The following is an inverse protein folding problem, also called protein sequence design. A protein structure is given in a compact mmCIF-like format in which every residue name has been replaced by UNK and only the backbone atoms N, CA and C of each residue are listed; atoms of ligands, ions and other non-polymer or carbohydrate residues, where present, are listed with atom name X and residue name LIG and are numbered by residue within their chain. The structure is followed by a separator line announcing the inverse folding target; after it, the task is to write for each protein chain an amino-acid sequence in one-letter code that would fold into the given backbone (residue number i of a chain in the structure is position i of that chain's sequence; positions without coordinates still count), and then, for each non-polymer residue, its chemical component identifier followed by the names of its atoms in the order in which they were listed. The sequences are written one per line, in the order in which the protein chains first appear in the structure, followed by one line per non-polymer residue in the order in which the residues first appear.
data_IF_849216573387
#
_entry.id   IF_849216573387
#
_cell.length_a   1.000
_cell.length_b   1.000
_cell.length_c   1.000
_cell.angle_alpha   90.00
_cell.angle_beta   90.00
_cell.angle_gamma   90.00
#
_symmetry.space_group_name_H-M   'P 1'
#
loop_
_entity.id
_entity.type
_entity.pdbx_description
1 polymer ?
#
# COMPACT_ATOMS: atom_id res chain seq x y z
N UNK A 1 22.92 3.24 -22.56
CA UNK A 1 21.61 3.91 -23.49
C UNK A 1 20.12 2.70 -22.91
N UNK A 2 20.12 1.55 -23.42
CA UNK A 2 19.43 0.55 -22.51
C UNK A 2 18.14 0.92 -21.92
N UNK A 3 19.23 0.75 -20.43
CA UNK A 3 18.62 0.92 -19.27
C UNK A 3 18.01 2.17 -19.09
N UNK A 4 18.16 3.19 -19.50
CA UNK A 4 17.79 4.45 -19.63
C UNK A 4 16.25 4.82 -20.38
N UNK A 5 16.43 3.88 -21.17
CA UNK A 5 15.14 3.96 -22.65
C UNK A 5 14.25 2.84 -21.04
N UNK A 6 14.81 1.35 -21.48
CA UNK A 6 13.87 0.92 -20.36
C UNK A 6 13.08 1.66 -18.82
N UNK A 7 13.89 2.28 -17.93
CA UNK A 7 13.81 2.71 -17.17
C UNK A 7 12.07 4.12 -17.79
N UNK A 8 12.57 4.71 -18.75
CA UNK A 8 11.82 5.87 -19.12
C UNK A 8 10.27 5.73 -20.07
N UNK A 9 10.48 3.95 -20.77
CA UNK A 9 9.59 3.34 -21.18
C UNK A 9 8.31 3.04 -19.77
N UNK A 10 9.11 2.20 -18.29
CA UNK A 10 8.09 2.05 -17.36
C UNK A 10 7.53 3.41 -16.15
N UNK A 11 8.19 4.02 -16.77
CA UNK A 11 7.65 5.40 -15.83
C UNK A 11 7.00 6.64 -16.96
N UNK A 12 7.61 6.96 -17.83
CA UNK A 12 7.01 8.18 -18.94
C UNK A 12 4.95 7.95 -18.31
N UNK A 13 4.70 6.58 -19.02
CA UNK A 13 2.79 6.35 -19.32
C UNK A 13 2.45 6.50 -17.68
N UNK A 14 2.71 6.18 -16.45
CA UNK A 14 2.55 6.61 -15.17
C UNK A 14 2.63 8.13 -15.25
N UNK A 15 3.49 9.20 -15.19
CA UNK A 15 3.40 10.32 -15.22
C UNK A 15 2.51 11.26 -16.65
N UNK A 16 2.77 10.55 -17.13
CA UNK A 16 2.01 11.10 -18.57
C UNK A 16 0.57 11.14 -18.31
N UNK A 17 -0.31 10.05 -17.30
CA UNK A 17 -1.09 9.89 -16.77
C UNK A 17 -1.57 10.60 -15.90
N UNK A 18 -0.89 10.83 -14.79
CA UNK A 18 -0.43 11.67 -13.48
C UNK A 18 -1.26 13.40 -14.20
N UNK A 19 -0.16 13.96 -15.48
CA UNK A 19 -0.25 15.03 -16.01
C UNK A 19 -1.33 14.90 -16.59
N UNK A 20 -2.26 14.36 -17.35
CA UNK A 20 -3.56 14.52 -18.19
C UNK A 20 -4.93 14.72 -16.71
N UNK A 21 -4.50 14.04 -15.65
CA UNK A 21 -5.31 14.13 -14.52
C UNK A 21 -5.22 14.97 -13.89
N UNK A 22 -4.16 16.36 -13.91
CA UNK A 22 -3.81 17.75 -13.58
C UNK A 22 -4.21 18.67 -14.38
N UNK A 23 -4.64 18.14 -15.59
CA UNK A 23 -5.00 19.04 -16.72
C UNK A 23 -6.75 18.66 -16.67
N UNK A 24 -6.93 17.95 -16.71
CA UNK A 24 -8.58 17.68 -17.10
C UNK A 24 -9.32 18.13 -15.29
N UNK A 25 -8.49 18.29 -13.95
CA UNK A 25 -8.84 18.86 -12.95
C UNK A 25 -8.96 20.64 -13.15
N UNK A 26 -7.71 21.08 -13.74
CA UNK A 26 -7.85 22.44 -14.27
C UNK A 26 -8.49 23.01 -15.53
N UNK A 27 -8.86 22.25 -16.43
CA UNK A 27 -9.90 22.33 -17.16
C UNK A 27 -11.49 22.29 -16.25
N UNK A 28 -11.55 21.66 -15.01
CA UNK A 28 -13.24 21.89 -14.69
C UNK A 28 -13.43 20.61 -15.21
N UNK A 29 -13.03 19.31 -16.03
CA UNK A 29 -13.92 18.40 -15.96
C UNK A 29 -13.55 17.62 -14.87
N UNK A 30 -12.52 17.80 -14.16
CA UNK A 30 -12.59 16.96 -12.62
C UNK A 30 -12.58 18.07 -11.57
N UNK A 31 -14.25 17.91 -11.05
CA UNK A 31 -14.01 18.63 -9.55
C UNK A 31 -13.78 17.85 -8.37
N UNK A 32 -13.63 18.31 -7.47
CA UNK A 32 -13.45 17.71 -6.25
C UNK A 32 -13.95 16.45 -5.62
N UNK A 33 -15.43 16.75 -5.56
CA UNK A 33 -17.02 15.27 -5.64
C UNK A 33 -16.15 14.35 -6.34
N UNK A 34 -16.04 14.06 -7.56
CA UNK A 34 -15.64 13.57 -8.56
C UNK A 34 -14.53 12.49 -8.31
N UNK A 35 -13.09 13.29 -7.64
CA UNK A 35 -11.62 12.97 -7.17
C UNK A 35 -12.15 12.00 -6.03
N UNK A 36 -12.95 12.58 -5.53
CA UNK A 36 -13.52 12.16 -3.92
C UNK A 36 -13.38 10.35 -4.03
N UNK A 37 -14.85 10.80 -4.86
CA UNK A 37 -15.63 9.31 -5.13
C UNK A 37 -14.66 8.52 -6.15
N UNK A 38 -14.05 8.76 -6.87
CA UNK A 38 -12.98 7.76 -7.52
C UNK A 38 -12.26 7.37 -6.91
N UNK A 39 -11.38 8.24 -5.84
CA UNK A 39 -10.29 7.50 -4.72
C UNK A 39 -11.36 6.83 -4.18
N UNK A 40 -12.46 6.72 -3.50
CA UNK A 40 -13.44 5.95 -2.53
C UNK A 40 -13.49 4.68 -3.53
N UNK A 41 -13.93 5.00 -4.81
CA UNK A 41 -14.35 3.64 -6.00
C UNK A 41 -13.01 2.93 -5.80
N UNK A 42 -11.23 3.56 -6.15
CA UNK A 42 -10.57 3.00 -6.18
C UNK A 42 -10.42 2.02 -4.97
N UNK A 43 -9.98 2.54 -3.85
CA UNK A 43 -10.08 1.72 -2.53
C UNK A 43 -10.81 0.84 -2.27
N UNK A 44 -11.84 1.18 -2.10
CA UNK A 44 -12.67 0.57 -1.53
C UNK A 44 -13.27 -1.20 -2.84
N UNK A 45 -13.33 -0.96 -3.99
CA UNK A 45 -13.67 -1.96 -4.93
C UNK A 45 -12.31 -2.09 -5.95
N UNK A 46 -11.87 -1.03 -6.51
CA UNK A 46 -10.92 -1.54 -7.82
C UNK A 46 -9.52 -2.63 -7.24
N UNK A 47 -8.86 -1.86 -6.55
CA UNK A 47 -7.63 -2.49 -5.82
C UNK A 47 -7.77 -3.94 -5.51
N UNK A 48 -8.78 -3.85 -4.35
CA UNK A 48 -9.28 -5.06 -3.51
C UNK A 48 -9.88 -6.10 -4.66
N UNK A 49 -10.18 -6.17 -5.59
CA UNK A 49 -10.76 -6.44 -6.62
C UNK A 49 -9.79 -7.37 -7.81
N UNK A 50 -8.52 -5.98 -7.99
CA UNK A 50 -7.46 -6.45 -8.82
C UNK A 50 -6.52 -7.32 -8.03
N UNK A 51 -6.35 -6.99 -7.20
CA UNK A 51 -5.30 -8.18 -5.67
C UNK A 51 -5.89 -9.16 -5.95
N UNK A 52 -7.16 -9.64 -5.45
CA UNK A 52 -7.95 -10.87 -5.83
C UNK A 52 -7.38 -11.29 -7.08
N UNK A 53 -7.76 -10.69 -7.86
CA UNK A 53 -7.57 -11.40 -9.18
C UNK A 53 -6.44 -11.86 -10.01
N UNK A 54 -5.20 -10.77 -9.48
CA UNK A 54 -3.77 -11.54 -9.32
C UNK A 54 -3.43 -12.49 -8.67
N UNK A 55 -3.82 -12.62 -7.10
CA UNK A 55 -3.47 -13.45 -6.54
C UNK A 55 -4.39 -15.24 -6.90
N UNK A 56 -5.34 -14.66 -6.99
CA UNK A 56 -6.51 -15.94 -7.38
C UNK A 56 -6.15 -16.82 -8.68
N UNK A 57 -5.47 -15.88 -9.68
CA UNK A 57 -4.94 -16.88 -11.45
C UNK A 57 -3.36 -16.99 -10.87
N UNK A 58 -2.96 -16.91 -9.63
CA UNK A 58 -1.39 -17.56 -9.49
C UNK A 58 -1.44 -18.98 -8.48
N UNK A 59 -1.03 -20.06 -9.05
CA UNK A 59 -0.51 -20.68 -8.36
C UNK A 59 0.27 -20.41 -6.38
N UNK A 60 -0.51 -20.67 -5.56
CA UNK A 60 -0.14 -20.25 -4.34
C UNK A 60 1.13 -20.91 -3.85
N UNK A 61 1.05 -22.23 -3.76
CA UNK A 61 2.35 -22.89 -3.92
C UNK A 61 4.10 -22.35 -4.44
N UNK A 62 3.60 -21.76 -5.58
CA UNK A 62 4.74 -21.48 -6.59
C UNK A 62 4.81 -20.20 -6.21
N UNK A 63 4.18 -19.23 -6.35
CA UNK A 63 4.28 -17.82 -5.53
C UNK A 63 4.34 -17.32 -4.20
N UNK A 64 4.01 -18.06 -3.36
CA UNK A 64 4.37 -17.78 -2.08
C UNK A 64 6.02 -18.05 -1.71
N UNK A 65 6.15 -16.91 -0.42
CA UNK A 65 7.59 -16.92 -0.40
C UNK A 65 8.08 -16.12 0.63
N UNK A 66 7.45 -17.29 2.03
CA UNK A 66 8.11 -17.00 3.28
C UNK A 66 9.33 -16.21 3.75
N UNK A 67 10.24 -16.29 3.48
CA UNK A 67 11.71 -15.42 2.84
C UNK A 67 11.41 -13.99 2.60
N UNK A 68 10.86 -13.97 1.38
CA UNK A 68 10.45 -12.51 0.91
C UNK A 68 9.48 -11.44 1.86
N UNK A 69 8.65 -12.27 2.16
CA UNK A 69 7.30 -11.81 3.24
C UNK A 69 8.35 -11.41 4.56
N UNK A 70 8.74 -11.91 4.62
CA UNK A 70 9.75 -11.94 6.20
C UNK A 70 10.61 -10.70 5.85
N UNK A 71 11.32 -10.80 4.95
CA UNK A 71 12.45 -9.76 4.39
C UNK A 71 11.66 -8.18 4.13
N UNK A 72 10.48 -8.40 3.67
CA UNK A 72 9.73 -7.06 3.67
C UNK A 72 9.25 -6.38 5.01
N UNK A 73 8.98 -7.26 5.61
CA UNK A 73 8.63 -7.07 6.84
C UNK A 73 9.75 -6.58 8.07
N UNK A 74 10.66 -6.78 7.92
CA UNK A 74 11.74 -6.81 9.01
C UNK A 74 12.11 -5.59 8.16
N UNK A 75 12.74 -5.22 6.75
CA UNK A 75 13.35 -4.23 6.46
C UNK A 75 12.52 -2.86 6.75
N UNK A 76 11.02 -3.02 6.62
CA UNK A 76 9.99 -1.89 6.59
C UNK A 76 10.02 -1.59 8.30
N UNK A 77 10.19 -2.67 9.48
CA UNK A 77 10.02 -2.43 10.98
C UNK A 77 11.48 -1.51 11.40
N UNK A 78 12.53 -2.61 10.53
CA UNK A 78 13.97 -1.57 10.54
C UNK A 78 14.02 -0.20 10.12
N UNK A 79 13.27 0.24 8.91
CA UNK A 79 13.29 1.56 8.39
C UNK A 79 12.22 2.47 9.46
N UNK A 80 11.58 1.77 10.06
CA UNK A 80 10.54 2.57 10.94
C UNK A 80 11.09 2.90 11.81
N UNK A 81 11.88 2.49 12.74
CA UNK A 81 12.66 2.21 13.91
C UNK A 81 13.81 3.20 13.66
N UNK A 82 15.02 3.24 12.23
CA UNK A 82 15.70 3.79 12.26
C UNK A 82 15.37 5.50 12.01
N UNK A 83 14.06 5.50 11.67
CA UNK A 83 13.52 6.94 11.06
C UNK A 83 12.76 7.75 12.04
N UNK A 84 12.32 6.43 13.29
CA UNK A 84 11.69 6.93 14.43
C UNK A 84 13.34 7.37 15.30
N UNK A 85 14.25 6.76 15.52
CA UNK A 85 15.30 7.25 15.97
C UNK A 85 16.06 8.41 15.53
N UNK A 86 16.04 8.69 14.62
CA UNK A 86 16.93 9.48 13.81
C UNK A 86 15.87 11.08 14.17
N UNK A 87 14.39 10.88 14.02
CA UNK A 87 13.78 11.92 14.55
C UNK A 87 13.96 12.38 16.27
N UNK A 88 14.51 11.97 16.94
CA UNK A 88 15.36 12.71 18.36
C UNK A 88 15.98 13.56 18.06
N UNK A 89 16.73 13.45 17.32
CA UNK A 89 17.79 14.59 16.84
C UNK A 89 17.46 16.12 16.39
N UNK A 90 15.85 16.00 16.28
CA UNK A 90 14.99 16.83 15.68
C UNK A 90 14.85 17.69 16.57
N UNK A 91 14.42 18.87 16.37
CA UNK A 91 14.19 20.15 17.54
C UNK A 91 12.85 20.21 17.77
N UNK A 92 12.80 20.34 16.67
CA UNK A 92 10.63 21.05 16.72
C UNK A 92 10.30 19.20 17.18
N UNK A 93 9.67 19.49 18.38
CA UNK A 93 8.83 18.02 19.09
C UNK A 93 7.56 17.72 18.23
N UNK A 94 6.73 18.96 18.06
CA UNK A 94 5.28 19.00 17.99
C UNK A 94 4.89 18.00 16.77
N UNK A 95 5.55 17.92 15.23
CA UNK A 95 5.32 17.57 14.03
C UNK A 95 6.29 16.47 14.22
N UNK A 96 7.10 15.87 15.49
CA UNK A 96 8.30 14.58 14.96
C UNK A 96 6.79 13.41 14.68
N UNK A 97 6.05 13.40 15.11
CA UNK A 97 5.31 11.96 14.54
C UNK A 97 4.84 11.82 13.46
N UNK A 98 4.51 13.20 12.85
CA UNK A 98 3.84 13.30 11.42
C UNK A 98 5.15 12.76 10.77
N UNK A 99 6.50 13.82 11.10
CA UNK A 99 7.57 13.40 10.19
C UNK A 99 8.15 12.03 9.99
N UNK A 100 7.76 11.41 11.16
CA UNK A 100 8.12 9.62 10.97
C UNK A 100 7.13 8.84 9.92
N UNK A 101 5.95 9.61 10.66
CA UNK A 101 4.92 8.61 9.31
C UNK A 101 5.23 9.18 8.23
N UNK A 102 5.61 10.29 7.71
CA UNK A 102 5.69 10.49 5.93
C UNK A 102 6.73 9.96 5.26
N UNK A 103 8.12 9.00 6.46
CA UNK A 103 9.25 8.90 6.10
C UNK A 103 9.10 7.42 5.53
N UNK A 104 8.49 6.99 6.44
CA UNK A 104 8.43 5.46 6.20
C UNK A 104 7.15 5.15 5.35
N UNK A 105 6.39 5.58 5.15
CA UNK A 105 4.99 5.08 4.43
C UNK A 105 4.94 5.63 2.97
N UNK A 106 5.11 4.42 2.71
CA UNK A 106 4.90 4.57 0.71
C UNK A 106 3.25 4.02 0.49
N UNK A 107 3.35 4.31 -1.04
CA UNK A 107 2.43 4.17 -1.62
C UNK A 107 2.70 2.64 -2.55
N UNK A 108 3.32 1.84 -1.84
CA UNK A 108 2.92 0.38 -2.69
C UNK A 108 1.56 0.01 -2.99
N UNK A 109 1.35 -0.20 -2.42
CA UNK A 109 -0.29 -0.60 -3.01
C UNK A 109 -1.16 0.03 -4.30
N UNK A 110 -0.96 1.68 -4.76
CA UNK A 110 -0.98 1.82 -5.84
C UNK A 110 0.08 2.24 -6.76
N UNK A 111 0.94 2.84 -6.86
CA UNK A 111 1.93 3.59 -7.32
C UNK A 111 3.01 2.15 -7.79
N UNK A 112 3.70 1.56 -6.35
CA UNK A 112 3.78 0.18 -6.65
C UNK A 112 3.62 -1.11 -7.41
N UNK A 113 2.46 -0.98 -7.09
CA UNK A 113 1.88 -2.33 -8.36
C UNK A 113 1.51 -1.04 -9.91
N UNK A 114 1.25 -0.18 -9.71
CA UNK A 114 1.24 0.56 -11.10
C UNK A 114 2.39 0.10 -11.93
N UNK A 115 3.52 0.21 -11.70
CA UNK A 115 5.06 0.22 -11.87
C UNK A 115 5.22 -1.05 -12.59
N UNK A 116 5.31 -2.03 -11.37
CA UNK A 116 5.30 -3.57 -11.72
C UNK A 116 4.39 -3.41 -12.98
N UNK A 117 3.34 -3.71 -12.89
CA UNK A 117 2.34 -4.14 -13.76
C UNK A 117 2.80 -3.20 -15.28
N UNK A 118 3.16 -2.37 -14.98
CA UNK A 118 3.85 -1.42 -16.69
C UNK A 118 5.18 -2.19 -17.29
N UNK A 119 6.10 -2.42 -16.05
CA UNK A 119 7.10 -3.33 -16.75
C UNK A 119 6.95 -4.75 -16.94
N UNK A 120 6.36 -5.32 -16.41
CA UNK A 120 6.22 -6.71 -16.02
C UNK A 120 4.97 -7.52 -16.81
N UNK A 121 3.79 -6.61 -16.58
CA UNK A 121 2.55 -7.14 -17.54
C UNK A 121 1.72 -7.55 -16.47
N UNK A 122 2.46 -7.76 -14.94
CA UNK A 122 1.17 -8.30 -14.08
C UNK A 122 2.32 -8.07 -12.54
N UNK A 123 1.16 -8.33 -11.38
CA UNK A 123 1.45 -7.38 -9.96
C UNK A 123 2.95 -8.59 -9.89
N UNK A 124 2.95 -9.50 -9.87
CA UNK A 124 4.46 -10.20 -9.60
C UNK A 124 4.16 -10.64 -7.98
N UNK A 125 5.22 -10.30 -7.47
CA UNK A 125 5.19 -10.95 -5.79
C UNK A 125 4.77 -9.11 -4.97
N UNK A 126 4.37 -8.27 -5.17
CA UNK A 126 4.21 -6.96 -5.37
C UNK A 126 2.54 -7.31 -3.90
N UNK A 127 1.72 -8.27 -4.15
CA UNK A 127 0.66 -8.78 -3.03
C UNK A 127 1.53 -9.18 -1.85
N UNK A 128 2.36 -9.98 -2.53
CA UNK A 128 3.06 -10.46 -1.02
C UNK A 128 3.56 -9.18 0.25
N UNK A 129 4.78 -9.02 -0.63
CA UNK A 129 5.25 -7.55 -0.01
C UNK A 129 3.65 -6.62 0.70
N UNK A 130 3.00 -6.35 0.17
CA UNK A 130 1.69 -5.38 0.64
C UNK A 130 1.12 -6.53 1.85
N UNK A 131 0.55 -7.37 1.78
CA UNK A 131 1.09 -8.28 2.75
C UNK A 131 1.56 -8.02 4.35
N UNK A 132 2.77 -8.16 3.68
CA UNK A 132 3.91 -7.63 5.10
C UNK A 132 4.00 -6.67 5.73
N UNK A 133 3.97 -5.07 4.60
CA UNK A 133 4.16 -3.51 4.86
C UNK A 133 2.71 -3.22 5.37
N UNK A 134 1.47 -3.16 4.49
CA UNK A 134 0.80 -2.39 4.36
C UNK A 134 0.34 -2.72 6.29
N UNK A 135 -0.61 -4.00 7.15
CA UNK A 135 -0.72 -3.99 8.04
C UNK A 135 -0.05 -3.04 9.36
N UNK A 136 1.60 -3.76 9.22
CA UNK A 136 3.03 -3.01 9.81
C UNK A 136 2.71 -1.46 9.72
N UNK A 137 2.64 -0.46 8.42
CA UNK A 137 2.20 0.88 8.96
C UNK A 137 1.19 1.33 9.56
N UNK A 138 0.12 0.44 9.53
CA UNK A 138 -0.97 1.05 10.26
C UNK A 138 -0.83 0.46 11.64
N UNK A 139 -0.36 -0.08 11.97
CA UNK A 139 -0.36 -0.31 13.44
C UNK A 139 1.03 0.64 13.67
N UNK A 140 1.95 0.35 12.97
CA UNK A 140 3.15 1.46 13.58
C UNK A 140 2.59 3.24 13.72
N UNK A 141 2.06 3.33 12.33
CA UNK A 141 1.06 4.94 12.35
C UNK A 141 0.42 5.23 13.88
N UNK A 142 -0.11 4.40 14.72
CA UNK A 142 -0.99 4.46 15.57
C UNK A 142 0.17 4.19 16.74
N UNK A 143 1.09 3.57 16.58
CA UNK A 143 2.11 3.89 17.86
C UNK A 143 3.03 4.98 17.71
N UNK A 144 3.06 5.27 16.78
CA UNK A 144 4.53 6.46 16.39
C UNK A 144 4.02 7.55 16.78
N UNK A 145 2.46 7.94 16.41
CA UNK A 145 1.97 8.95 16.62
C UNK A 145 1.35 9.04 18.15
N UNK A 146 1.10 8.15 18.59
CA UNK A 146 0.56 8.20 20.28
C UNK A 146 1.66 8.30 21.14
N UNK A 147 2.99 7.79 21.38
CA UNK A 147 4.44 7.92 21.49
C UNK A 147 4.86 9.36 21.13
N UNK A 148 4.92 9.75 19.81
CA UNK A 148 5.51 11.12 19.46
C UNK A 148 4.79 12.08 19.88
N UNK A 149 3.48 12.29 20.44
CA UNK A 149 2.80 13.49 20.66
C UNK A 149 3.18 14.34 21.72
N UNK A 150 3.36 15.51 21.40
CA UNK A 150 3.46 16.42 22.74
C UNK A 150 2.41 16.20 24.22
N UNK A 151 1.29 16.46 23.86
CA UNK A 151 0.57 16.06 25.00
C UNK A 151 0.83 14.00 25.01
N UNK A 152 1.04 13.61 26.16
CA UNK A 152 1.15 12.52 26.42
C UNK A 152 -0.31 12.16 27.02
N UNK A 153 -1.33 12.08 25.80
CA UNK A 153 -2.94 11.22 25.92
C UNK A 153 -2.31 9.65 26.24
N UNK A 154 -2.99 8.95 27.31
CA UNK A 154 -3.05 7.91 27.97
C UNK A 154 -3.35 7.51 26.76
N UNK A 155 -2.42 6.03 26.76
CA UNK A 155 -2.21 4.50 25.56
C UNK A 155 -4.34 4.52 25.59
N UNK A 156 -4.69 4.73 24.91
CA UNK A 156 -6.27 4.38 24.82
C UNK A 156 -6.48 3.35 24.14
N UNK A 157 -6.54 2.45 24.73
CA UNK A 157 -7.35 0.89 24.21
C UNK A 157 -8.13 1.04 23.05
N UNK A 158 -8.68 2.43 23.02
CA UNK A 158 -10.06 2.18 22.50
C UNK A 158 -9.79 2.31 20.85
N UNK A 159 -8.42 3.60 20.98
CA UNK A 159 -7.81 3.65 19.69
C UNK A 159 -6.69 2.35 18.77
N UNK A 160 -6.22 1.81 19.95
CA UNK A 160 -5.78 0.04 19.84
C UNK A 160 -6.81 -0.44 18.86
N UNK A 161 -7.96 -0.83 19.43
CA UNK A 161 -9.24 -1.45 19.01
C UNK A 161 -9.57 -1.07 17.56
N UNK A 162 -9.65 0.29 17.60
CA UNK A 162 -9.93 0.84 16.29
C UNK A 162 -9.41 0.44 15.11
N UNK A 163 -7.87 0.74 15.35
CA UNK A 163 -7.22 0.23 14.47
C UNK A 163 -6.74 -1.01 13.95
N UNK A 164 -6.60 -2.01 15.01
CA UNK A 164 -7.07 -3.24 14.95
C UNK A 164 -8.19 -3.79 13.54
N UNK A 165 -9.30 -3.16 14.03
CA UNK A 165 -10.56 -3.14 13.22
C UNK A 165 -9.92 -2.34 11.70
N UNK A 166 -10.42 -1.32 11.67
CA UNK A 166 -9.48 -0.71 10.70
C UNK A 166 -8.21 -1.65 9.59
N UNK A 167 -7.36 -2.47 10.21
CA UNK A 167 -7.18 -3.09 9.48
C UNK A 167 -7.69 -4.99 8.93
N UNK A 168 -8.40 -5.52 10.09
CA UNK A 168 -9.16 -6.44 9.51
C UNK A 168 -10.47 -6.07 8.59
N UNK A 169 -10.68 -4.61 8.76
CA UNK A 169 -11.65 -4.30 7.80
C UNK A 169 -11.41 -3.45 6.39
N UNK A 170 -9.75 -3.70 6.00
CA UNK A 170 -9.40 -2.79 4.89
C UNK A 170 -9.50 -3.65 3.97
N UNK A 171 -10.36 -2.84 2.81
CA UNK A 171 -10.63 -3.61 1.32
C UNK A 171 -9.63 -4.38 1.18
N UNK A 172 -8.33 -3.70 0.33
CA UNK A 172 -7.30 -4.48 -0.13
C UNK A 172 -7.00 -5.09 1.04
N UNK A 173 -6.88 -5.96 2.59
CA UNK A 173 -6.47 -6.94 3.03
C UNK A 173 -7.36 -7.86 2.91
N UNK A 174 -8.38 -7.72 2.74
CA UNK A 174 -9.65 -8.14 2.52
C UNK A 174 -9.78 -9.32 1.02
N UNK A 175 -9.15 -8.09 0.21
CA UNK A 175 -9.07 -8.91 -1.49
C UNK A 175 -7.75 -9.68 -1.35
N UNK A 176 -6.45 -9.14 -0.79
CA UNK A 176 -5.51 -10.05 -0.83
C UNK A 176 -5.67 -11.21 -0.48
N UNK A 177 -6.23 -11.57 0.82
CA UNK A 177 -6.37 -12.46 2.12
C UNK A 177 -7.76 -13.74 1.12
N UNK A 178 -9.19 -13.16 0.51
CA UNK A 178 -9.77 -13.66 -0.25
C UNK A 178 -8.72 -14.95 -1.31
N UNK A 179 -7.78 -14.15 -1.88
CA UNK A 179 -6.91 -14.16 -3.62
C UNK A 179 -6.49 -15.43 -2.96
N UNK A 180 -5.94 -15.19 -1.67
CA UNK A 180 -4.42 -16.34 -0.96
C UNK A 180 -5.63 -17.18 -0.66
N UNK A 181 -6.72 -17.66 -0.02
CA UNK A 181 -7.29 -18.51 0.37
C UNK A 181 -8.03 -18.83 -0.95
N UNK A 182 -8.52 -18.34 -1.96
CA UNK A 182 -8.77 -19.24 -2.97
C UNK A 182 -7.75 -19.63 -3.95
N UNK A 183 -6.60 -19.50 -4.02
CA UNK A 183 -5.66 -19.74 -4.81
C UNK A 183 -4.62 -21.32 -3.63
N UNK A 184 -4.86 -20.90 -2.48
CA UNK A 184 -4.82 -21.97 -1.66
C UNK A 184 -5.81 -23.34 -1.48
N UNK A 185 -6.84 -22.89 -1.78
CA UNK A 185 -8.11 -24.31 -1.70
C UNK A 185 -8.05 -24.71 -3.36
N UNK A 186 -7.18 -24.44 -4.44
CA UNK A 186 -6.75 -24.57 -5.85
C UNK A 186 -8.27 -24.78 -6.66
N UNK A 187 -8.95 -23.59 -6.24
CA UNK A 187 -10.28 -23.28 -6.92
C UNK A 187 -10.15 -22.80 -8.63
N UNK A 188 -10.97 -23.82 -9.05
CA UNK A 188 -10.42 -23.29 -10.93
C UNK A 188 -11.10 -21.81 -11.06
N UNK A 189 -10.74 -20.86 -11.46
CA UNK A 189 -11.20 -19.43 -11.92
C UNK A 189 -12.15 -19.53 -12.90
N UNK A 190 -13.12 -19.09 -13.00
CA UNK A 190 -14.39 -18.79 -13.84
C UNK A 190 -13.92 -18.01 -14.97
N UNK A 191 -14.30 -18.45 -15.72
CA UNK A 191 -13.99 -17.59 -16.94
C UNK A 191 -14.31 -15.78 -16.95
N UNK A 192 -15.54 -15.88 -15.99
CA UNK A 192 -16.04 -14.54 -15.84
C UNK A 192 -15.55 -13.62 -15.08
N UNK A 193 -14.62 -14.78 -14.60
CA UNK A 193 -13.56 -13.90 -13.51
C UNK A 193 -12.17 -13.33 -14.23
N UNK A 194 -12.06 -13.28 -15.27
CA UNK A 194 -10.89 -13.11 -16.54
C UNK A 194 -11.35 -12.13 -17.04
#
# INVERSE_FOLDING_TARGET
MEHLIFSLNATIPIFLTMIFGMIFKKAGIFNEKFVSAANKFVFQAALPVLLFQDISGADFYEVWDTGFVLFCFCVTLISILAVTALSFLWKDKSIQGEFVQASYRSSAAILGIAFIQNIYGDAGMAPLMIIATVPLYNVMAVVVLSFLKPDREKFDRALILCTLKGIVTNPIILGIAAGVIWSALQIPKPEVLD
#
